data_IF_119340382201
#
_entry.id   IF_119340382201
#
_cell.length_a   1.000
_cell.length_b   1.000
_cell.length_c   1.000
_cell.angle_alpha   90.00
_cell.angle_beta   90.00
_cell.angle_gamma   90.00
#
_symmetry.space_group_name_H-M   'P 1'
#
loop_
_entity.id
_entity.type
_entity.pdbx_description
1 polymer ?
#
# COMPACT_ATOMS: atom_id res chain seq x y z
N UNK A 1 8.41 -12.16 10.12
CA UNK A 1 7.64 -11.16 9.53
C UNK A 1 7.79 -10.13 10.53
N UNK A 2 8.24 -8.91 10.12
CA UNK A 2 8.09 -7.63 10.93
C UNK A 2 6.84 -7.34 10.43
N UNK A 3 6.06 -7.31 10.71
CA UNK A 3 4.77 -6.38 10.43
C UNK A 3 4.59 -5.11 11.26
N UNK A 4 4.57 -4.58 11.51
CA UNK A 4 4.09 -3.30 12.07
C UNK A 4 2.51 -2.74 12.54
N UNK A 5 2.21 -2.72 11.61
CA UNK A 5 0.36 -2.50 11.13
C UNK A 5 -0.25 -3.94 10.11
N UNK A 6 -1.30 -4.16 10.73
CA UNK A 6 -2.07 -5.37 10.27
C UNK A 6 -2.77 -4.42 9.08
N UNK A 7 -3.63 -4.41 8.08
CA UNK A 7 -3.76 -4.12 6.76
C UNK A 7 -4.94 -5.17 6.08
N UNK A 8 -5.89 -5.36 6.59
CA UNK A 8 -6.82 -6.20 6.04
C UNK A 8 -8.00 -5.07 5.21
N UNK A 9 -8.32 -5.23 3.71
CA UNK A 9 -9.04 -4.62 2.94
C UNK A 9 -10.59 -5.38 2.80
N UNK A 10 -11.27 -4.53 2.95
CA UNK A 10 -12.25 -5.05 2.26
C UNK A 10 -12.91 -4.65 0.68
N UNK A 11 -13.39 -5.31 0.02
CA UNK A 11 -13.37 -5.50 -1.34
C UNK A 11 -13.54 -4.07 -1.81
N UNK A 12 -14.70 -3.29 -1.48
CA UNK A 12 -15.32 -1.62 -1.55
C UNK A 12 -13.53 -0.91 -1.47
N UNK A 13 -13.03 -1.21 -0.33
CA UNK A 13 -11.65 -0.44 -0.15
C UNK A 13 -10.60 -1.10 -0.81
N UNK A 14 -10.77 -2.29 -1.61
CA UNK A 14 -9.68 -2.75 -2.68
C UNK A 14 -10.08 -1.94 -3.92
N UNK A 15 -10.88 -2.22 -3.68
CA UNK A 15 -11.76 -1.04 -5.81
C UNK A 15 -11.49 0.22 -5.68
N UNK A 16 -11.70 0.65 -4.49
CA UNK A 16 -11.58 2.43 -4.23
C UNK A 16 -10.12 2.91 -4.38
N UNK A 17 -9.54 1.85 -3.77
CA UNK A 17 -7.79 1.94 -4.00
C UNK A 17 -7.06 1.66 -5.61
N UNK A 18 -7.78 0.81 -5.97
CA UNK A 18 -7.55 0.11 -7.36
C UNK A 18 -7.84 1.24 -8.42
N UNK A 19 -8.99 2.15 -8.10
CA UNK A 19 -9.41 2.99 -8.99
C UNK A 19 -8.90 4.36 -8.76
N UNK A 20 -8.28 4.75 -7.43
CA UNK A 20 -7.54 5.44 -7.39
C UNK A 20 -6.43 5.58 -8.33
N UNK A 21 -5.35 4.81 -8.03
CA UNK A 21 -3.70 4.70 -8.74
C UNK A 21 -3.82 4.62 -10.31
N UNK A 22 -5.81 4.13 -10.85
CA UNK A 22 -6.22 3.96 -12.04
C UNK A 22 -5.86 5.54 -12.64
N UNK A 23 -6.73 5.96 -12.05
CA UNK A 23 -6.94 7.46 -12.35
C UNK A 23 -5.96 8.50 -12.98
N UNK A 24 -4.54 8.10 -11.89
CA UNK A 24 -3.47 8.96 -12.18
C UNK A 24 -3.78 10.59 -12.04
N UNK A 25 -4.31 11.09 -11.71
CA UNK A 25 -4.74 12.59 -11.20
C UNK A 25 -4.18 13.20 -9.83
N UNK A 26 -4.71 11.77 -8.99
CA UNK A 26 -3.90 12.15 -7.52
C UNK A 26 -2.37 12.56 -7.27
N UNK A 27 -2.28 13.22 -6.29
CA UNK A 27 -0.65 13.36 -5.62
C UNK A 27 -0.07 12.19 -5.93
N UNK A 28 1.33 12.13 -6.33
CA UNK A 28 2.44 11.11 -6.24
C UNK A 28 2.32 10.68 -4.30
N UNK A 29 2.31 11.14 -3.55
CA UNK A 29 2.48 10.96 -2.59
C UNK A 29 0.78 9.98 -2.21
N UNK A 30 -0.35 10.50 -2.36
CA UNK A 30 -1.79 9.48 -2.04
C UNK A 30 -1.09 7.99 -2.69
N UNK A 31 -0.92 8.55 -4.37
CA UNK A 31 -0.78 6.98 -5.36
C UNK A 31 0.29 6.18 -4.04
N UNK A 32 1.58 6.49 -3.84
CA UNK A 32 2.16 6.16 -3.09
C UNK A 32 1.68 5.27 -1.62
N UNK A 33 0.75 6.07 -0.92
CA UNK A 33 0.15 5.15 -0.38
C UNK A 33 -1.22 4.35 -0.15
N UNK A 34 -1.79 4.41 -1.49
CA UNK A 34 -2.70 3.62 -1.98
C UNK A 34 -2.28 2.54 -2.42
N UNK A 35 -0.78 2.45 -3.19
CA UNK A 35 -0.06 1.42 -3.32
C UNK A 35 0.77 -0.04 -2.48
N UNK A 36 1.19 0.95 -1.06
CA UNK A 36 1.65 0.36 0.03
C UNK A 36 0.06 -0.39 0.72
N UNK A 37 -1.14 -0.05 0.95
CA UNK A 37 -2.01 -0.10 1.31
C UNK A 37 -2.63 -1.83 0.54
N UNK A 38 -2.65 -1.45 -0.82
CA UNK A 38 -2.88 -2.76 -1.42
C UNK A 38 -2.07 -4.04 -1.43
N UNK A 39 -0.42 -3.92 -1.39
CA UNK A 39 0.29 -4.62 -1.21
C UNK A 39 0.36 -5.18 0.29
N UNK A 40 -0.21 -4.29 1.23
CA UNK A 40 -0.19 -4.70 2.82
C UNK A 40 -1.37 -6.01 2.66
N UNK A 41 -2.31 -5.30 2.39
CA UNK A 41 -3.17 -6.35 2.08
C UNK A 41 -3.17 -7.76 2.16
N UNK A 42 -4.26 -8.34 2.98
CA UNK A 42 -3.67 -9.81 3.80
C UNK A 42 -2.72 -10.32 4.09
N UNK A 43 -1.66 -9.70 4.46
CA UNK A 43 -0.32 -9.83 5.24
C UNK A 43 -0.02 -10.65 4.45
N UNK A 44 0.65 -10.60 2.79
CA UNK A 44 1.41 -11.37 2.18
C UNK A 44 2.85 -11.50 2.17
N UNK A 45 3.09 -10.05 2.54
CA UNK A 45 4.73 -9.28 2.25
C UNK A 45 5.12 -8.34 3.52
N UNK A 46 6.17 -9.13 4.18
CA UNK A 46 6.33 -7.91 5.23
C UNK A 46 6.92 -6.48 4.88
N UNK A 47 6.85 -5.89 6.24
CA UNK A 47 7.27 -4.13 5.70
C UNK A 47 8.23 -3.82 4.71
N UNK A 48 8.99 -4.32 5.02
CA UNK A 48 10.53 -4.93 3.91
C UNK A 48 10.34 -4.75 2.75
N UNK A 49 9.66 -5.97 2.41
CA UNK A 49 9.58 -5.94 1.05
C UNK A 49 8.63 -5.05 0.17
N UNK A 50 7.44 -4.88 0.93
CA UNK A 50 6.88 -3.42 0.37
C UNK A 50 7.68 -2.28 0.18
N UNK A 51 8.72 -1.85 1.16
CA UNK A 51 9.06 -0.95 0.96
C UNK A 51 10.27 -0.66 -0.31
N UNK A 52 10.90 -2.02 -0.60
CA UNK A 52 11.69 -2.68 -1.56
C UNK A 52 11.02 -2.17 -2.78
N UNK A 53 9.97 -2.91 -2.88
CA UNK A 53 8.88 -3.08 -3.97
C UNK A 53 8.44 -2.00 -4.24
N UNK A 54 8.10 -1.02 -3.67
CA UNK A 54 7.91 0.34 -3.86
C UNK A 54 9.49 1.83 -4.09
N UNK A 55 10.25 1.23 -3.96
CA UNK A 55 11.30 2.04 -3.60
C UNK A 55 11.07 3.33 -2.70
N UNK A 56 10.31 2.88 -1.39
CA UNK A 56 9.91 3.64 -0.33
C UNK A 56 11.22 3.73 0.70
N UNK A 57 11.13 4.56 1.84
CA UNK A 57 11.90 4.25 3.09
C UNK A 57 11.15 3.36 3.72
N UNK A 58 11.16 2.76 4.84
CA UNK A 58 10.48 1.70 5.96
C UNK A 58 9.89 2.46 6.90
N UNK A 59 10.21 4.32 6.80
CA UNK A 59 9.72 4.91 7.84
C UNK A 59 8.01 5.20 7.08
N UNK A 60 7.80 5.04 5.73
CA UNK A 60 7.11 5.51 4.36
C UNK A 60 5.90 4.82 5.05
N UNK A 61 6.31 3.27 4.96
CA UNK A 61 5.39 2.21 4.96
C UNK A 61 4.91 2.26 7.00
N UNK A 62 5.51 2.30 7.49
CA UNK A 62 4.89 2.96 8.72
C UNK A 62 3.92 4.05 9.05
#
# INVERSE_FOLDING_TARGET
>A
MNIKYIVELNESEREFLLDLISKGIVNSRKLKRANILLIADKRIYQDIDIAKALSAGIATVY
#
